data_IF_436654150219
#
_entry.id   IF_436654150219
#
_cell.length_a   1.000
_cell.length_b   1.000
_cell.length_c   1.000
_cell.angle_alpha   90.00
_cell.angle_beta   90.00
_cell.angle_gamma   90.00
#
_symmetry.space_group_name_H-M   'P 1'
#
loop_
_entity.id
_entity.type
_entity.pdbx_description
1 polymer ?
#
# COMPACT_ATOMS: atom_id res chain seq x y z
N UNK A 1 -21.68 -7.49 18.57
CA UNK A 1 -20.61 -7.25 17.89
C UNK A 1 -20.30 -7.76 16.97
N UNK A 2 -20.52 -6.44 15.72
CA UNK A 2 -20.72 -7.02 14.30
C UNK A 2 -19.04 -7.65 14.10
N UNK A 3 -18.44 -8.87 13.79
CA UNK A 3 -17.76 -8.98 12.76
C UNK A 3 -17.13 -8.21 11.42
N UNK A 4 -16.19 -7.62 12.19
CA UNK A 4 -15.52 -6.71 11.09
C UNK A 4 -14.91 -7.54 10.12
N UNK A 5 -15.82 -7.51 9.26
CA UNK A 5 -15.59 -8.00 7.31
C UNK A 5 -14.03 -8.24 7.41
N UNK A 6 -12.78 -8.83 7.65
CA UNK A 6 -11.72 -8.39 7.64
C UNK A 6 -11.19 -9.30 6.29
N UNK A 7 -10.78 -8.59 5.16
CA UNK A 7 -10.87 -8.55 3.67
C UNK A 7 -9.38 -9.56 4.11
N UNK A 8 -9.06 -10.41 3.27
CA UNK A 8 -7.90 -11.37 3.49
C UNK A 8 -7.48 -11.69 2.05
N UNK A 9 -5.95 -11.28 1.80
CA UNK A 9 -5.08 -11.36 0.74
C UNK A 9 -4.67 -12.43 0.71
N UNK A 10 -4.82 -13.30 -0.38
CA UNK A 10 -3.83 -14.68 -0.85
C UNK A 10 -3.54 -14.41 -2.21
N UNK A 11 -2.39 -14.46 -2.18
CA UNK A 11 -1.23 -14.39 -3.52
C UNK A 11 -0.82 -15.48 -3.80
N UNK A 12 -1.10 -16.25 -4.33
CA UNK A 12 -0.70 -17.28 -5.22
C UNK A 12 0.82 -17.11 -6.08
N UNK A 13 2.32 -17.64 -5.42
CA UNK A 13 3.14 -17.40 -6.34
C UNK A 13 3.49 -18.78 -7.09
N UNK A 14 3.66 -18.49 -8.59
CA UNK A 14 4.03 -19.68 -9.32
C UNK A 14 5.76 -19.80 -9.56
N UNK A 15 6.23 -21.22 -9.32
CA UNK A 15 7.90 -20.92 -9.85
C UNK A 15 7.42 -22.12 -10.77
N UNK A 16 8.19 -21.78 -12.24
CA UNK A 16 8.32 -23.05 -13.20
C UNK A 16 9.28 -24.36 -12.62
N UNK A 17 9.12 -25.34 -12.29
CA UNK A 17 10.06 -26.25 -12.33
C UNK A 17 10.41 -26.00 -10.90
N UNK A 18 9.78 -25.41 -9.67
CA UNK A 18 10.06 -25.19 -8.54
C UNK A 18 9.12 -25.61 -7.45
N UNK A 19 9.16 -25.09 -6.33
CA UNK A 19 7.96 -25.06 -5.19
C UNK A 19 7.15 -24.42 -5.52
N UNK A 20 5.49 -23.92 -5.47
CA UNK A 20 4.53 -23.48 -5.16
C UNK A 20 4.44 -22.61 -3.88
N UNK A 21 4.33 -21.15 -3.91
CA UNK A 21 3.97 -20.68 -2.47
C UNK A 21 2.33 -20.23 -2.23
N UNK A 22 1.82 -19.97 -1.57
CA UNK A 22 0.79 -19.79 -0.49
C UNK A 22 0.68 -18.79 0.70
N UNK A 23 1.22 -16.70 -0.30
CA UNK A 23 0.83 -15.98 0.98
C UNK A 23 -0.10 -16.07 1.38
N UNK A 24 -0.68 -15.64 2.57
CA UNK A 24 -1.38 -14.70 2.93
C UNK A 24 -0.53 -13.07 3.83
N UNK A 25 -1.60 -12.11 3.52
CA UNK A 25 -1.04 -10.72 3.45
C UNK A 25 -1.98 -9.73 4.02
N UNK A 26 -1.66 -9.52 4.99
CA UNK A 26 -2.84 -8.74 5.55
C UNK A 26 -3.11 -7.66 4.59
N UNK A 27 -4.55 -6.95 4.80
CA UNK A 27 -4.69 -6.56 3.77
C UNK A 27 -3.90 -4.68 3.06
N UNK A 28 -4.28 -4.30 4.88
CA UNK A 28 -3.59 -2.93 4.73
C UNK A 28 -2.50 -2.94 5.12
N UNK A 29 -1.42 -4.09 4.58
CA UNK A 29 -0.26 -4.13 4.66
C UNK A 29 -0.09 -4.27 2.69
N UNK A 30 -0.59 -4.34 2.16
CA UNK A 30 -0.64 -4.93 1.13
C UNK A 30 -0.91 -3.54 0.33
N UNK A 31 -2.11 -2.99 0.45
CA UNK A 31 -2.45 -1.39 0.26
C UNK A 31 -1.30 -0.57 0.34
N UNK A 32 -0.74 -0.68 1.37
CA UNK A 32 0.30 0.10 2.13
C UNK A 32 1.58 0.18 0.77
N UNK A 33 2.03 -0.99 -0.01
CA UNK A 33 2.84 -1.63 -0.82
C UNK A 33 2.41 -0.53 -1.86
N UNK A 34 1.38 -1.09 -2.35
CA UNK A 34 0.59 -0.57 -3.78
C UNK A 34 0.95 0.52 -3.70
N UNK A 35 0.21 1.25 -2.83
CA UNK A 35 0.49 2.96 -2.49
C UNK A 35 2.00 3.59 -3.26
N UNK A 36 2.73 3.13 -2.53
CA UNK A 36 4.31 3.48 -1.95
C UNK A 36 4.72 3.27 -3.30
N UNK A 37 4.35 2.42 -4.21
CA UNK A 37 4.78 1.76 -5.71
C UNK A 37 4.25 2.74 -6.22
N UNK A 38 3.07 3.21 -6.37
CA UNK A 38 2.62 3.71 -7.77
C UNK A 38 2.71 5.42 -7.31
N UNK A 39 3.41 5.61 -5.64
CA UNK A 39 3.57 7.06 -5.72
C UNK A 39 5.41 7.04 -6.32
N UNK A 40 6.11 6.14 -6.08
CA UNK A 40 7.44 6.00 -6.76
C UNK A 40 7.45 6.14 -8.49
N UNK A 41 6.20 5.62 -9.03
CA UNK A 41 6.23 5.55 -10.52
C UNK A 41 5.53 6.84 -10.96
N UNK A 42 5.08 7.94 -10.32
CA UNK A 42 4.56 9.06 -10.38
C UNK A 42 5.77 9.75 -10.05
N UNK A 43 6.97 9.32 -9.55
CA UNK A 43 8.09 10.17 -9.47
C UNK A 43 8.41 11.05 -8.19
N UNK A 44 7.62 10.42 -7.43
CA UNK A 44 7.84 10.46 -5.89
C UNK A 44 9.01 10.18 -5.45
N UNK A 45 10.19 10.92 -4.59
CA UNK A 45 11.18 10.14 -3.53
C UNK A 45 10.42 10.06 -2.09
N UNK A 46 10.36 8.74 -1.65
CA UNK A 46 9.89 8.50 -0.65
C UNK A 46 10.85 7.91 0.44
N UNK A 47 10.96 8.27 1.37
CA UNK A 47 11.76 8.18 2.91
C UNK A 47 11.00 7.84 3.97
N UNK A 48 11.21 6.86 4.54
CA UNK A 48 10.39 6.06 5.94
C UNK A 48 11.41 6.44 7.13
N UNK A 49 10.54 7.12 8.39
CA UNK A 49 11.39 7.78 9.00
C UNK A 49 10.11 6.99 10.40
N UNK A 50 10.96 6.30 11.14
CA UNK A 50 10.29 5.55 12.53
C UNK A 50 8.78 5.20 11.92
N UNK A 51 7.80 5.65 12.29
CA UNK A 51 6.53 5.43 12.26
C UNK A 51 5.85 6.54 10.88
N UNK A 52 6.96 6.83 10.15
CA UNK A 52 6.41 7.98 9.05
C UNK A 52 6.72 7.78 7.93
N UNK A 53 6.45 8.44 6.56
CA UNK A 53 6.91 8.12 5.40
C UNK A 53 6.73 9.72 4.93
N UNK A 54 7.98 10.39 4.18
CA UNK A 54 8.34 11.86 3.76
C UNK A 54 8.13 11.22 2.05
N UNK A 55 7.48 12.09 1.39
CA UNK A 55 7.19 12.13 0.31
C UNK A 55 7.76 13.57 -0.55
N UNK A 56 8.21 13.20 -1.48
CA UNK A 56 9.13 14.89 -2.00
C UNK A 56 9.48 14.86 -3.84
N UNK A 57 9.24 15.27 -4.27
CA UNK A 57 8.50 15.30 -5.70
C UNK A 57 9.26 16.79 -6.64
N UNK A 58 10.45 16.70 -7.21
CA UNK A 58 11.46 17.73 -7.60
C UNK A 58 10.09 18.70 -8.62
N UNK A 59 9.63 18.38 -9.32
CA UNK A 59 8.73 19.56 -9.83
C UNK A 59 7.88 20.03 -8.98
N UNK A 60 7.96 21.56 -9.02
CA UNK A 60 7.10 22.38 -8.20
C UNK A 60 7.90 22.71 -6.94
N UNK A 61 9.02 21.86 -5.94
CA UNK A 61 9.22 22.30 -4.47
C UNK A 61 8.39 22.07 -3.88
N UNK A 62 7.17 21.16 -3.76
CA UNK A 62 6.16 20.75 -2.80
C UNK A 62 7.00 19.59 -2.10
N UNK A 63 6.75 19.88 -1.06
CA UNK A 63 7.34 18.03 0.11
C UNK A 63 5.82 18.46 0.93
N UNK A 64 5.71 17.14 1.06
CA UNK A 64 4.73 16.72 1.62
C UNK A 64 5.33 15.58 2.40
N UNK A 65 4.47 16.08 4.05
CA UNK A 65 5.29 14.27 4.96
C UNK A 65 3.52 13.97 5.77
N UNK A 66 4.13 12.98 5.05
CA UNK A 66 2.51 11.86 5.04
C UNK A 66 2.72 11.15 6.26
N UNK A 67 2.00 11.36 7.75
CA UNK A 67 2.20 10.42 8.75
C UNK A 67 1.93 9.00 8.41
N UNK A 68 1.68 8.02 9.17
CA UNK A 68 0.84 6.63 8.81
C UNK A 68 -0.27 6.47 8.83
N UNK A 69 -0.49 7.21 9.72
CA UNK A 69 -1.81 7.65 10.54
C UNK A 69 -2.47 7.87 9.37
N UNK A 70 -2.20 9.65 8.83
CA UNK A 70 -3.01 9.95 7.80
C UNK A 70 -2.88 9.00 6.50
N UNK A 71 -1.50 8.50 6.42
CA UNK A 71 -1.91 7.31 5.32
C UNK A 71 -2.93 6.31 5.52
N UNK A 72 -2.45 5.84 6.23
CA UNK A 72 -4.12 4.65 6.46
C UNK A 72 -5.46 5.42 6.66
N UNK A 73 -5.58 6.64 6.81
CA UNK A 73 -7.15 7.35 6.87
C UNK A 73 -7.44 7.54 5.51
N UNK A 74 -6.32 8.26 4.85
CA UNK A 74 -6.38 8.32 3.18
C UNK A 74 -6.68 7.07 2.39
N UNK A 75 -5.76 5.97 2.65
CA UNK A 75 -6.15 4.19 2.66
C UNK A 75 -7.43 4.18 2.32
N UNK A 76 -7.63 4.36 3.51
CA UNK A 76 -8.93 3.86 3.64
C UNK A 76 -9.99 4.70 3.64
N UNK A 77 -10.20 5.63 2.91
CA UNK A 77 -11.18 6.83 2.38
C UNK A 77 -11.39 7.13 0.84
N UNK A 78 -9.76 6.04 0.06
CA UNK A 78 -9.40 6.56 -1.19
C UNK A 78 -9.16 4.92 -1.80
N UNK A 79 -8.94 3.65 -1.03
CA UNK A 79 -8.61 2.36 -1.27
C UNK A 79 -9.53 1.81 -1.06
N UNK A 80 -10.87 1.70 -2.35
CA UNK A 80 -11.90 0.87 -2.07
C UNK A 80 -11.21 -0.55 -2.96
N UNK A 81 -10.86 -1.55 -2.50
CA UNK A 81 -10.75 -3.12 -3.38
C UNK A 81 -11.53 -3.22 -4.18
N UNK A 82 -12.68 -2.85 -3.83
CA UNK A 82 -14.08 -3.04 -5.02
C UNK A 82 -13.22 -2.04 -6.22
N UNK A 83 -13.41 -0.60 -6.33
CA UNK A 83 -12.70 -0.03 -7.16
C UNK A 83 -11.70 -0.51 -8.01
N UNK A 84 -10.90 -1.52 -7.81
CA UNK A 84 -9.63 -1.40 -8.46
C UNK A 84 -9.43 -2.82 -9.18
N UNK A 85 -10.79 -3.75 -8.35
CA UNK A 85 -11.44 -4.96 -9.47
C UNK A 85 -12.23 -4.48 -10.75
N UNK A 86 -12.38 -3.48 -10.82
CA UNK A 86 -13.56 -2.91 -11.90
C UNK A 86 -12.40 -2.16 -12.93
#
# INVERSE_FOLDING_TARGET
MSETNQIELKVNIESPGGPNYDIRIENIKFQKMLFLFNAINDGWSIKKRKESYIFTKNHEGKKEILLDTYLLSFMKGNFDVNKILT
#
